data_IF_758915693415
#
_entry.id   IF_758915693415
#
_cell.length_a   1.000
_cell.length_b   1.000
_cell.length_c   1.000
_cell.angle_alpha   90.00
_cell.angle_beta   90.00
_cell.angle_gamma   90.00
#
_symmetry.space_group_name_H-M   'P 1'
#
loop_
_entity.id
_entity.type
_entity.pdbx_description
1 polymer ?
#
# COMPACT_ATOMS: atom_id res chain seq x y z
N UNK A 1 -22.57 2.22 -1.82
CA UNK A 1 -22.01 2.39 -2.88
C UNK A 1 -20.69 2.72 -1.98
N UNK A 2 -19.62 3.82 -3.11
CA UNK A 2 -18.42 4.12 -2.64
C UNK A 2 -18.37 5.65 -2.05
N UNK A 3 -17.95 5.69 -0.95
CA UNK A 3 -18.31 7.11 -0.53
C UNK A 3 -17.13 7.79 -0.40
N UNK A 4 -15.50 7.61 -0.54
CA UNK A 4 -14.38 8.02 -0.52
C UNK A 4 -13.18 7.34 -1.15
N UNK A 5 -12.33 8.04 -1.74
CA UNK A 5 -11.37 6.98 -2.66
C UNK A 5 -10.17 7.79 -1.97
N UNK A 6 -9.00 7.03 -2.58
CA UNK A 6 -7.53 7.74 -1.96
C UNK A 6 -6.80 7.47 -2.90
N UNK A 7 -6.30 8.60 -4.24
CA UNK A 7 -5.30 8.47 -4.95
C UNK A 7 -3.97 7.98 -4.37
N UNK A 8 -3.14 6.98 -4.77
CA UNK A 8 -2.06 6.80 -4.77
C UNK A 8 -1.32 6.64 -6.25
N UNK A 9 -0.34 7.46 -6.27
CA UNK A 9 0.71 7.74 -7.22
C UNK A 9 0.69 6.93 -8.02
N UNK A 10 1.00 7.10 -9.66
CA UNK A 10 1.17 6.33 -10.78
C UNK A 10 2.14 6.14 -11.65
N UNK A 11 3.43 6.87 -11.01
CA UNK A 11 5.09 6.61 -11.48
C UNK A 11 5.02 7.87 -12.62
N UNK A 12 4.43 8.66 -12.60
CA UNK A 12 4.95 9.88 -13.51
C UNK A 12 6.49 10.27 -13.66
N UNK A 13 6.65 10.84 -15.04
CA UNK A 13 7.88 10.98 -14.90
C UNK A 13 8.95 11.96 -13.65
N UNK A 14 10.12 11.41 -13.80
CA UNK A 14 10.80 12.04 -12.98
C UNK A 14 10.82 13.05 -12.75
N UNK A 15 10.99 13.51 -11.54
CA UNK A 15 11.08 14.91 -11.34
C UNK A 15 9.70 15.78 -11.17
N UNK A 16 8.62 15.19 -11.79
CA UNK A 16 6.82 15.73 -11.53
C UNK A 16 6.23 15.22 -10.73
N UNK A 17 6.57 14.58 -9.62
CA UNK A 17 6.10 14.06 -8.39
C UNK A 17 5.30 15.11 -7.74
N UNK A 18 5.21 16.34 -7.77
CA UNK A 18 4.30 17.75 -7.37
C UNK A 18 3.64 17.73 -7.83
N UNK A 19 3.93 17.63 -9.55
CA UNK A 19 2.99 17.92 -10.38
C UNK A 19 1.84 16.85 -10.83
N UNK A 20 2.03 15.64 -10.24
CA UNK A 20 0.99 14.36 -10.42
C UNK A 20 0.25 15.09 -9.06
N UNK A 21 0.44 15.45 -7.82
CA UNK A 21 -0.22 15.49 -6.46
C UNK A 21 -0.77 17.25 -6.73
N UNK A 22 -0.14 17.87 -7.59
CA UNK A 22 -1.26 18.85 -7.78
C UNK A 22 -2.23 19.01 -8.67
N UNK A 23 -1.66 18.09 -10.30
CA UNK A 23 -2.94 18.11 -10.83
C UNK A 23 -4.17 17.05 -10.35
N UNK A 24 -3.82 15.99 -9.29
CA UNK A 24 -5.14 15.28 -8.66
C UNK A 24 -5.72 15.93 -7.66
N UNK A 25 -4.82 17.19 -7.24
CA UNK A 25 -6.20 17.66 -5.90
C UNK A 25 -6.91 18.77 -7.17
N UNK A 26 -6.45 19.65 -8.33
CA UNK A 26 -7.04 20.17 -9.11
C UNK A 26 -8.42 19.56 -9.27
N UNK A 27 -8.16 17.95 -9.62
CA UNK A 27 -9.29 17.15 -9.73
C UNK A 27 -10.22 17.03 -8.94
N UNK A 28 -9.64 16.82 -7.65
CA UNK A 28 -10.34 16.68 -6.67
C UNK A 28 -10.96 18.41 -6.21
N UNK A 29 -11.03 19.32 -6.52
CA UNK A 29 -11.52 20.67 -6.53
C UNK A 29 -12.31 20.91 -7.16
N UNK A 30 -12.52 20.44 -8.75
CA UNK A 30 -13.19 20.17 -9.51
C UNK A 30 -14.71 19.30 -9.06
N UNK A 31 -14.31 18.20 -8.86
CA UNK A 31 -15.18 16.91 -8.92
C UNK A 31 -15.66 16.10 -7.77
N UNK A 32 -15.10 17.04 -6.08
CA UNK A 32 -14.91 16.42 -5.21
C UNK A 32 -14.66 14.79 -4.71
N UNK A 33 -13.28 14.71 -5.85
CA UNK A 33 -12.77 13.14 -5.52
C UNK A 33 -11.37 13.33 -6.31
N UNK A 34 -10.21 12.30 -5.66
CA UNK A 34 -10.38 11.71 -4.37
C UNK A 34 -9.99 12.34 -3.17
N UNK A 35 -10.22 12.12 -1.71
CA UNK A 35 -10.45 12.54 -1.02
C UNK A 35 -9.33 12.54 -0.19
N UNK A 36 -8.41 11.92 -0.21
CA UNK A 36 -6.65 11.98 -0.08
C UNK A 36 -6.29 11.22 -1.30
N UNK A 37 -4.52 12.04 -0.98
CA UNK A 37 -3.32 11.72 -2.04
C UNK A 37 -2.42 11.15 -1.45
N UNK A 38 -2.13 10.37 -2.12
CA UNK A 38 -0.34 9.48 -1.71
C UNK A 38 0.12 9.93 -2.78
N UNK A 39 1.49 10.73 -2.11
CA UNK A 39 2.25 11.42 -3.75
C UNK A 39 3.35 10.38 -3.77
N UNK A 40 4.33 10.65 -4.27
CA UNK A 40 5.87 10.02 -4.84
C UNK A 40 6.88 10.94 -4.14
N UNK A 41 7.95 10.54 -3.66
CA UNK A 41 9.23 11.11 -3.51
C UNK A 41 10.26 9.76 -3.35
N UNK A 42 11.36 9.87 -4.14
CA UNK A 42 12.50 9.49 -4.00
C UNK A 42 13.37 9.02 -3.11
N UNK A 43 13.61 8.74 -2.19
CA UNK A 43 13.96 9.30 -0.79
C UNK A 43 15.80 9.02 -0.69
N UNK A 44 16.04 8.31 -2.25
CA UNK A 44 17.74 8.38 -2.18
C UNK A 44 18.14 9.39 -2.80
N UNK A 45 17.16 10.37 -3.55
CA UNK A 45 17.60 12.07 -4.10
C UNK A 45 17.84 12.90 -3.16
N UNK A 46 18.85 13.98 -3.35
CA UNK A 46 19.03 14.96 -3.07
C UNK A 46 18.10 15.98 -2.80
N UNK A 47 17.03 15.79 -3.52
CA UNK A 47 15.94 16.97 -3.77
C UNK A 47 14.37 16.46 -2.56
N UNK A 48 14.64 15.30 -2.16
CA UNK A 48 13.70 15.00 -1.30
C UNK A 48 13.16 15.74 -0.39
N UNK A 49 13.75 16.09 0.58
CA UNK A 49 13.52 17.32 1.85
C UNK A 49 12.54 18.29 0.72
N UNK A 50 13.38 18.59 -0.05
CA UNK A 50 12.41 20.13 -1.18
C UNK A 50 11.21 19.32 -1.50
N UNK A 51 11.02 18.34 -2.55
CA UNK A 51 9.91 17.30 -2.79
C UNK A 51 8.74 17.37 -1.52
N UNK A 52 9.32 16.56 -0.46
CA UNK A 52 8.76 16.64 0.45
C UNK A 52 8.09 18.31 1.16
N UNK A 53 8.69 19.26 1.40
CA UNK A 53 8.10 20.16 1.31
C UNK A 53 6.91 20.82 0.44
N UNK A 54 7.38 20.71 -0.97
CA UNK A 54 6.08 21.56 -1.85
C UNK A 54 4.90 20.52 -1.98
N UNK A 55 5.23 19.16 -1.61
CA UNK A 55 4.32 18.32 -1.58
C UNK A 55 3.10 18.52 -0.44
N UNK A 56 3.61 19.31 0.52
CA UNK A 56 3.05 19.40 2.17
C UNK A 56 2.25 20.73 2.18
N UNK A 57 2.40 21.28 0.54
CA UNK A 57 1.66 22.45 0.59
C UNK A 57 -0.38 22.32 -0.57
N UNK A 58 -0.20 21.00 -0.50
CA UNK A 58 -1.38 20.20 -1.31
C UNK A 58 -1.98 19.95 -0.21
N UNK A 59 -3.69 20.67 0.12
CA UNK A 59 -4.18 20.29 1.08
C UNK A 59 -4.54 18.61 0.94
N UNK A 60 -4.89 17.76 0.24
CA UNK A 60 -4.94 16.11 0.43
C UNK A 60 -3.56 15.52 0.65
N UNK A 61 -2.60 15.85 0.92
CA UNK A 61 -1.53 14.75 0.83
C UNK A 61 -1.98 14.17 2.42
N UNK A 62 -1.52 12.79 2.05
CA UNK A 62 -1.76 12.25 3.54
C UNK A 62 -0.64 11.14 3.49
N UNK A 63 0.20 10.95 2.75
CA UNK A 63 1.33 10.15 2.52
C UNK A 63 2.07 9.91 1.56
N UNK A 64 3.27 8.98 1.84
CA UNK A 64 4.21 8.89 0.15
C UNK A 64 3.90 7.38 0.31
N UNK A 65 4.28 6.87 -1.26
CA UNK A 65 4.52 5.95 -1.81
C UNK A 65 5.76 5.91 -2.53
N UNK A 66 6.60 5.24 -1.79
CA UNK A 66 8.34 4.97 -3.26
C UNK A 66 8.12 3.15 -3.31
N UNK A 67 8.29 2.85 -4.87
CA UNK A 67 8.00 1.34 -4.62
C UNK A 67 9.05 0.67 -4.41
N UNK A 68 9.60 -0.12 -3.79
CA UNK A 68 10.71 -0.59 -3.13
C UNK A 68 10.38 -2.25 -3.51
N UNK A 69 9.84 -2.47 -4.42
CA UNK A 69 9.99 -4.37 -4.33
C UNK A 69 10.77 -4.18 -5.75
N UNK A 70 11.29 -5.53 -5.09
CA UNK A 70 12.59 -5.85 -5.90
C UNK A 70 12.34 -7.53 -6.23
N UNK A 71 12.78 -7.54 -7.30
CA UNK A 71 12.49 -9.14 -7.72
C UNK A 71 13.51 -10.11 -8.69
N UNK A 72 13.90 -11.37 -8.37
CA UNK A 72 15.03 -11.59 -9.50
C UNK A 72 14.30 -11.35 -11.07
N UNK A 73 13.13 -11.92 -11.34
CA UNK A 73 12.48 -11.52 -12.38
C UNK A 73 12.33 -10.07 -12.66
N UNK A 74 13.14 -9.76 -13.80
CA UNK A 74 12.84 -8.00 -14.10
C UNK A 74 11.44 -7.39 -14.25
N UNK A 75 10.63 -8.07 -14.48
CA UNK A 75 9.05 -8.14 -15.21
C UNK A 75 8.27 -7.37 -13.60
N UNK A 76 8.81 -8.13 -12.95
CA UNK A 76 7.86 -7.88 -11.17
C UNK A 76 9.07 -6.75 -10.09
N UNK A 77 10.43 -6.21 -11.18
CA UNK A 77 11.04 -5.33 -10.30
C UNK A 77 10.49 -3.78 -10.66
N UNK A 78 10.57 -2.97 -9.65
CA UNK A 78 10.46 -1.81 -9.50
C UNK A 78 11.96 -0.72 -9.21
N UNK A 79 12.25 -1.49 -7.74
CA UNK A 79 12.99 -1.01 -6.95
C UNK A 79 14.57 -1.34 -7.68
N UNK A 80 15.43 -0.07 -7.84
CA UNK A 80 16.77 -0.24 -8.36
C UNK A 80 17.84 -1.19 -8.07
N UNK A 81 17.44 -1.40 -6.50
CA UNK A 81 18.18 -2.89 -5.78
C UNK A 81 17.61 -3.05 -5.11
N UNK A 82 17.67 -4.42 -4.48
CA UNK A 82 17.00 -5.30 -3.64
C UNK A 82 16.35 -4.81 -2.41
N UNK A 83 17.08 -3.95 -1.25
CA UNK A 83 17.19 -3.51 -0.05
C UNK A 83 17.50 -2.23 -0.31
N UNK A 84 17.25 -1.23 -1.18
CA UNK A 84 17.31 0.16 -1.04
C UNK A 84 16.95 0.82 0.24
N UNK A 85 15.91 0.51 1.15
CA UNK A 85 15.71 0.70 2.24
C UNK A 85 16.81 0.15 3.22
N UNK A 86 17.55 -0.38 3.31
CA UNK A 86 18.82 -0.22 3.93
C UNK A 86 20.10 0.61 4.03
N UNK A 87 19.50 1.49 2.53
CA UNK A 87 20.86 2.15 2.57
C UNK A 87 20.57 3.49 3.46
N UNK A 88 21.72 3.96 4.11
CA UNK A 88 21.71 5.48 4.96
C UNK A 88 20.84 6.87 4.61
N UNK A 89 21.44 7.28 3.31
CA UNK A 89 20.66 8.65 3.05
C UNK A 89 19.24 8.09 2.52
N UNK A 90 19.28 7.18 1.92
CA UNK A 90 17.24 6.90 1.79
C UNK A 90 16.88 7.00 3.22
N UNK A 91 17.23 6.19 4.14
CA UNK A 91 16.69 6.50 5.74
C UNK A 91 17.04 7.68 6.46
N UNK A 92 17.91 8.26 6.27
CA UNK A 92 18.46 9.41 6.74
C UNK A 92 17.06 10.60 6.03
N UNK A 93 16.74 9.83 4.58
CA UNK A 93 15.62 11.26 4.37
C UNK A 93 14.14 10.75 4.63
N UNK A 94 14.14 9.45 4.66
CA UNK A 94 12.57 8.58 4.85
C UNK A 94 12.39 8.65 6.46
N UNK A 95 13.35 9.30 7.56
CA UNK A 95 13.44 10.00 8.64
C UNK A 95 12.68 11.21 8.78
N UNK A 96 12.42 12.13 7.65
CA UNK A 96 11.59 13.28 7.34
C UNK A 96 10.40 13.04 7.88
N UNK A 97 9.72 12.07 7.19
CA UNK A 97 8.43 12.05 7.10
C UNK A 97 7.92 12.06 8.51
N UNK A 98 8.25 11.95 9.80
CA UNK A 98 8.32 12.41 11.03
C UNK A 98 7.65 13.50 11.53
N UNK A 99 7.86 14.19 10.55
CA UNK A 99 7.71 16.04 10.66
C UNK A 99 6.55 16.57 9.93
N UNK A 100 5.94 15.00 9.58
CA UNK A 100 4.62 14.98 8.94
C UNK A 100 3.34 14.43 9.73
N UNK A 101 2.33 14.68 9.52
CA UNK A 101 1.26 13.69 10.24
C UNK A 101 0.58 12.62 8.66
N UNK A 102 1.32 12.17 8.20
CA UNK A 102 1.69 11.21 6.57
C UNK A 102 2.22 9.58 7.19
N UNK A 103 1.22 8.61 6.46
CA UNK A 103 1.63 7.25 6.17
C UNK A 103 2.71 7.41 5.04
N UNK A 104 2.87 5.98 4.95
CA UNK A 104 3.93 5.37 4.40
C UNK A 104 3.49 4.30 3.65
N UNK A 105 2.86 4.15 2.28
CA UNK A 105 2.27 3.30 1.19
C UNK A 105 3.86 1.75 0.93
N UNK A 106 4.16 0.76 1.98
CA UNK A 106 5.35 0.32 1.75
C UNK A 106 4.55 -1.21 0.92
N UNK A 107 5.82 -1.46 -0.08
CA UNK A 107 5.42 -2.38 -1.32
C UNK A 107 6.33 -2.54 -1.32
N UNK A 108 6.68 -3.70 -0.69
CA UNK A 108 8.02 -5.17 -0.78
C UNK A 108 7.32 -6.67 -0.79
N UNK A 109 8.50 -7.32 -1.50
CA UNK A 109 7.93 -9.10 -1.75
C UNK A 109 8.19 -9.66 -0.37
N UNK A 110 8.04 -10.91 -0.32
CA UNK A 110 8.21 -11.49 0.82
C UNK A 110 9.85 -11.70 1.02
N UNK A 111 10.61 -11.63 0.41
CA UNK A 111 12.01 -11.85 0.32
C UNK A 111 12.38 -10.84 0.98
N UNK A 112 11.46 -9.20 1.00
CA UNK A 112 12.22 -7.98 1.90
C UNK A 112 11.22 -7.67 2.79
N UNK A 113 10.65 -8.70 3.62
CA UNK A 113 9.65 -8.14 4.69
C UNK A 113 10.56 -7.96 6.03
N UNK A 114 11.61 -9.21 5.94
CA UNK A 114 12.03 -9.45 7.42
C UNK A 114 13.22 -7.23 7.67
N UNK A 115 13.01 -7.18 6.25
CA UNK A 115 13.93 -5.60 6.30
C UNK A 115 13.24 -4.63 6.66
N UNK A 116 12.05 -4.59 5.86
CA UNK A 116 10.46 -4.18 6.10
C UNK A 116 10.19 -3.84 7.16
N UNK A 117 10.19 -5.02 8.12
CA UNK A 117 9.74 -4.70 9.33
C UNK A 117 10.99 -3.83 10.16
N UNK A 118 12.45 -4.28 10.62
CA UNK A 118 13.34 -3.15 10.68
C UNK A 118 13.11 -2.04 10.54
N UNK A 119 12.41 -1.75 9.53
CA UNK A 119 12.37 -0.31 9.08
C UNK A 119 10.98 0.09 9.98
N UNK A 120 10.25 0.01 9.87
CA UNK A 120 9.14 0.11 10.73
C UNK A 120 9.23 0.12 12.39
N UNK A 121 9.66 -0.75 12.70
CA UNK A 121 10.65 -0.98 14.27
C UNK A 121 11.31 0.60 14.65
N UNK A 122 12.24 0.83 13.38
CA UNK A 122 12.93 1.85 13.97
C UNK A 122 11.56 3.00 13.58
N UNK A 123 10.82 3.25 12.64
CA UNK A 123 10.07 4.76 12.34
C UNK A 123 8.76 4.36 12.98
N UNK A 124 8.73 4.03 14.37
CA UNK A 124 7.25 3.82 14.95
C UNK A 124 6.02 4.52 14.85
N UNK A 125 6.48 5.60 14.74
CA UNK A 125 5.90 6.82 14.40
C UNK A 125 4.57 6.86 12.92
N UNK A 126 5.48 6.23 11.81
CA UNK A 126 4.98 6.50 10.98
C UNK A 126 3.99 5.34 10.59
N UNK A 127 2.61 5.39 10.36
CA UNK A 127 2.22 4.50 9.65
C UNK A 127 2.46 3.74 8.65
N UNK A 128 2.84 2.23 8.29
CA UNK A 128 2.85 1.68 7.18
C UNK A 128 1.94 1.10 6.57
N UNK A 129 1.30 1.26 5.62
CA UNK A 129 0.45 0.59 4.79
C UNK A 129 1.16 -0.90 4.09
N UNK A 130 1.35 -1.84 4.28
CA UNK A 130 1.96 -3.05 3.40
C UNK A 130 0.46 -3.21 1.99
N UNK A 131 1.02 -2.94 0.96
CA UNK A 131 0.70 -2.96 -0.30
C UNK A 131 0.02 -4.51 -0.80
N UNK A 132 -1.29 -4.81 -1.56
CA UNK A 132 -1.90 -5.98 -2.04
C UNK A 132 -1.34 -7.44 -1.39
N UNK A 133 -1.68 -7.11 -0.15
CA UNK A 133 -1.01 -8.37 0.77
C UNK A 133 0.28 -9.01 1.02
N UNK A 134 1.04 -7.62 0.50
CA UNK A 134 2.41 -8.19 0.41
C UNK A 134 2.77 -9.34 -0.54
N UNK A 135 1.87 -9.09 -1.40
CA UNK A 135 2.08 -9.39 -3.17
C UNK A 135 2.66 -10.66 -2.87
N UNK A 136 1.56 -11.98 -2.65
CA UNK A 136 1.65 -13.13 -2.89
C UNK A 136 2.06 -13.58 -4.25
N UNK A 137 3.52 -13.64 -4.66
CA UNK A 137 3.39 -13.54 -6.59
C UNK A 137 3.72 -15.40 -7.01
N UNK A 138 3.77 -16.41 -5.57
CA UNK A 138 3.79 -17.68 -5.98
C UNK A 138 2.66 -18.33 -5.29
N UNK A 139 1.88 -18.64 -5.85
CA UNK A 139 0.75 -19.17 -5.83
C UNK A 139 0.86 -20.36 -5.32
N UNK A 140 1.86 -21.41 -5.30
CA UNK A 140 2.42 -22.79 -4.83
C UNK A 140 2.33 -22.90 -3.33
N UNK A 141 1.79 -23.97 -3.09
CA UNK A 141 1.81 -24.44 -1.80
C UNK A 141 3.10 -24.20 -0.78
N UNK A 142 4.26 -24.11 -1.01
CA UNK A 142 5.68 -23.52 -0.97
C UNK A 142 5.80 -22.04 -0.76
N UNK A 143 5.37 -21.69 -1.88
CA UNK A 143 5.10 -19.82 -2.19
C UNK A 143 5.00 -19.19 -0.99
N UNK A 144 3.34 -19.88 -1.18
CA UNK A 144 2.35 -19.34 0.02
C UNK A 144 2.49 -19.57 1.37
N UNK A 145 3.60 -20.67 1.74
CA UNK A 145 3.72 -20.88 3.20
C UNK A 145 5.33 -19.99 3.16
N UNK A 146 6.10 -19.90 2.69
CA UNK A 146 7.03 -18.51 2.65
C UNK A 146 6.18 -17.83 2.90
N UNK A 147 5.70 -16.97 2.17
CA UNK A 147 4.83 -15.37 2.30
C UNK A 147 4.70 -15.65 3.60
N UNK A 148 3.56 -16.49 4.03
CA UNK A 148 2.76 -16.55 5.30
C UNK A 148 4.05 -16.34 6.40
N UNK A 149 5.03 -17.17 6.69
CA UNK A 149 5.76 -16.92 7.03
C UNK A 149 6.54 -15.91 7.38
N UNK A 150 6.56 -14.87 6.12
CA UNK A 150 7.77 -13.59 6.23
C UNK A 150 6.93 -12.55 6.71
N UNK A 151 5.54 -13.27 6.39
CA UNK A 151 4.23 -11.94 7.21
C UNK A 151 4.44 -11.54 8.38
N UNK A 152 4.49 -12.74 8.77
CA UNK A 152 4.56 -12.36 10.46
C UNK A 152 5.72 -11.67 10.72
N UNK A 153 6.76 -10.93 10.57
CA UNK A 153 7.17 -10.37 10.71
C UNK A 153 7.47 -8.83 10.76
N UNK A 154 6.29 -8.59 9.71
CA UNK A 154 5.43 -7.50 9.43
C UNK A 154 4.47 -6.84 10.52
N UNK A 155 3.54 -7.88 10.85
CA UNK A 155 2.19 -8.22 11.42
C UNK A 155 2.79 -7.53 13.26
N UNK A 156 3.97 -7.84 13.71
CA UNK A 156 4.57 -8.18 14.81
C UNK A 156 4.76 -6.85 15.10
N UNK A 157 5.00 -5.43 14.14
CA UNK A 157 4.61 -4.17 13.86
C UNK A 157 3.93 -3.60 14.10
N UNK A 158 3.40 -2.86 15.44
CA UNK A 158 2.34 -2.28 15.58
C UNK A 158 1.56 -1.20 14.96
N UNK A 159 2.50 -0.37 14.01
CA UNK A 159 2.57 0.64 12.87
C UNK A 159 1.97 -0.12 11.58
N UNK A 160 2.75 -1.04 11.14
CA UNK A 160 1.90 -1.86 10.15
C UNK A 160 0.53 -2.46 9.79
N UNK A 161 -0.03 -1.76 9.31
CA UNK A 161 -1.32 -2.42 8.25
C UNK A 161 -1.32 -3.22 7.54
N UNK A 162 -2.30 -3.54 6.92
CA UNK A 162 -2.25 -4.63 5.29
C UNK A 162 -3.44 -4.33 4.45
N UNK A 163 -3.08 -3.90 3.19
CA UNK A 163 -3.97 -3.50 2.44
C UNK A 163 -4.39 -4.44 1.59
N UNK A 164 -5.88 -5.22 1.42
CA UNK A 164 -6.49 -6.25 0.65
C UNK A 164 -6.76 -5.26 -0.84
N UNK A 165 -5.86 -5.33 -1.73
CA UNK A 165 -5.55 -5.25 -2.95
C UNK A 165 -4.60 -5.71 -4.12
N UNK A 166 -4.82 -5.26 -5.43
CA UNK A 166 -3.89 -5.87 -5.99
C UNK A 166 -3.82 -7.70 -6.38
N UNK A 167 -4.32 -8.42 -5.69
CA UNK A 167 -4.25 -9.83 -5.89
C UNK A 167 -4.37 -10.50 -7.02
N UNK A 168 -5.00 -9.64 -8.21
CA UNK A 168 -5.08 -10.06 -9.71
C UNK A 168 -3.95 -10.37 -10.28
N UNK A 169 -3.01 -9.71 -9.85
CA UNK A 169 -2.29 -8.90 -10.35
C UNK A 169 -1.17 -10.44 -11.01
N UNK A 170 -0.79 -10.92 -9.89
CA UNK A 170 0.07 -12.07 -10.52
C UNK A 170 -0.79 -13.68 -11.08
N UNK A 171 -1.85 -13.70 -10.64
CA UNK A 171 -2.75 -14.49 -11.43
C UNK A 171 -3.43 -14.19 -12.61
N UNK A 172 -3.04 -12.88 -13.25
CA UNK A 172 -3.55 -12.38 -13.92
C UNK A 172 -5.36 -12.92 -13.92
N UNK A 173 -5.95 -12.90 -12.49
CA UNK A 173 -7.37 -13.12 -12.81
C UNK A 173 -7.71 -12.66 -11.77
N UNK A 174 -9.34 -12.86 -11.19
CA UNK A 174 -10.24 -12.27 -10.42
C UNK A 174 -10.45 -13.77 -9.84
N UNK A 175 -9.62 -14.17 -8.99
CA UNK A 175 -10.12 -15.32 -8.01
C UNK A 175 -10.52 -15.37 -6.62
N UNK A 176 -11.67 -15.38 -6.77
CA UNK A 176 -12.48 -15.43 -5.42
C UNK A 176 -11.68 -16.20 -3.91
N UNK A 177 -11.47 -17.53 -4.07
CA UNK A 177 -10.93 -18.10 -4.03
C UNK A 177 -9.66 -17.74 -3.06
N UNK A 178 -8.64 -17.74 -3.88
CA UNK A 178 -7.38 -17.05 -3.46
C UNK A 178 -7.69 -15.98 -2.62
N UNK A 179 -8.53 -14.98 -3.04
CA UNK A 179 -8.70 -13.78 -2.13
C UNK A 179 -9.36 -14.16 -1.29
N UNK A 180 -10.08 -15.34 -0.69
CA UNK A 180 -10.55 -15.69 0.19
C UNK A 180 -9.03 -15.90 1.39
N UNK A 181 -8.72 -17.15 0.30
CA UNK A 181 -7.32 -17.63 1.60
C UNK A 181 -6.10 -16.27 2.06
N UNK A 182 -6.12 -15.78 1.03
CA UNK A 182 -4.63 -14.73 1.43
C UNK A 182 -5.47 -13.47 2.48
N UNK A 183 -6.47 -13.02 1.94
CA UNK A 183 -7.62 -12.22 3.05
C UNK A 183 -7.81 -12.63 4.71
N UNK A 184 -7.97 -14.03 4.64
CA UNK A 184 -8.23 -14.44 5.77
C UNK A 184 -6.54 -15.17 6.63
N UNK A 185 -5.76 -15.35 6.02
CA UNK A 185 -4.72 -15.59 6.82
C UNK A 185 -3.92 -14.29 6.89
N UNK A 186 -4.53 -12.47 6.18
CA UNK A 186 -3.80 -11.68 6.56
C UNK A 186 -5.16 -11.23 8.14
N UNK A 187 -5.87 -11.41 8.10
CA UNK A 187 -6.90 -11.04 9.22
C UNK A 187 -6.65 -11.68 9.73
N UNK A 188 -6.03 -13.22 10.72
CA UNK A 188 -5.46 -13.90 11.75
C UNK A 188 -4.15 -13.55 12.15
N UNK A 189 -3.30 -12.33 11.28
CA UNK A 189 -1.90 -11.67 11.46
C UNK A 189 -2.33 -10.60 11.98
N UNK A 190 -2.79 -9.66 10.88
CA UNK A 190 -3.25 -8.10 11.47
C UNK A 190 -4.41 -7.70 12.28
N UNK A 191 -5.18 -8.22 12.59
CA UNK A 191 -6.62 -8.58 13.11
C UNK A 191 -7.33 -7.81 11.92
N UNK A 192 -8.45 -7.77 12.20
CA UNK A 192 -9.81 -6.55 10.78
C UNK A 192 -9.44 -5.09 11.79
N UNK A 193 -8.65 -4.85 12.62
CA UNK A 193 -8.17 -3.14 12.96
C UNK A 193 -6.97 -2.98 12.33
N UNK A 194 -6.35 -3.82 11.56
CA UNK A 194 -5.14 -3.23 10.47
C UNK A 194 -5.25 -3.69 9.30
N UNK A 195 -6.66 -4.02 9.04
CA UNK A 195 -6.83 -4.24 7.23
C UNK A 195 -7.27 -3.17 6.87
N UNK A 196 -7.15 -2.87 5.57
CA UNK A 196 -8.05 -1.80 4.77
C UNK A 196 -7.98 -2.68 3.43
N UNK A 197 -9.51 -2.29 2.16
CA UNK A 197 -9.65 -2.66 1.42
C UNK A 197 -9.14 -1.05 0.35
N UNK A 198 -8.59 -1.61 -0.65
CA UNK A 198 -7.94 -1.02 -1.76
C UNK A 198 -8.71 -1.81 -2.95
N UNK A 199 -8.68 -1.04 -3.92
CA UNK A 199 -10.00 -1.64 -5.33
C UNK A 199 -8.27 -1.59 -6.34
N UNK A 200 -7.25 -0.72 -6.41
CA UNK A 200 -6.25 -1.18 -7.47
C UNK A 200 -7.08 -0.42 -8.84
N UNK A 201 -7.55 0.25 -8.87
CA UNK A 201 -8.51 0.20 -10.47
C UNK A 201 -7.50 1.75 -10.49
N UNK A 202 -7.34 1.98 -11.70
CA UNK A 202 -7.53 0.86 -12.91
C UNK A 202 -6.76 -0.29 -13.27
N UNK A 203 -5.81 -0.87 -12.24
CA UNK A 203 -4.85 -1.98 -12.99
C UNK A 203 -5.95 -3.07 -12.41
N UNK A 204 -6.46 -3.63 -12.06
CA UNK A 204 -7.17 -4.47 -11.57
C UNK A 204 -8.19 -4.69 -12.85
N UNK A 205 -8.56 -3.74 -13.40
CA UNK A 205 -9.57 -3.43 -15.22
C UNK A 205 -9.09 -4.83 -15.87
N UNK A 206 -8.07 -4.78 -15.68
CA UNK A 206 -7.45 -5.81 -16.67
C UNK A 206 -7.66 -7.60 -16.68
N UNK A 207 -8.06 -7.50 -15.42
CA UNK A 207 -8.61 -8.44 -14.86
C UNK A 207 -10.19 -9.07 -14.36
N UNK A 208 -10.67 -7.88 -14.34
CA UNK A 208 -12.13 -7.99 -14.27
C UNK A 208 -13.02 -6.52 -14.24
N UNK A 209 -14.06 -6.75 -13.75
CA UNK A 209 -14.62 -5.45 -13.82
C UNK A 209 -14.76 -5.00 -12.35
N UNK A 210 -14.87 -3.86 -12.13
CA UNK A 210 -14.66 -2.81 -10.64
C UNK A 210 -15.77 -3.90 -9.51
N UNK A 211 -17.46 -4.06 -10.01
CA UNK A 211 -18.33 -4.64 -9.20
C UNK A 211 -18.13 -6.12 -9.22
N UNK A 212 -17.74 -6.96 -9.68
CA UNK A 212 -17.09 -8.17 -9.77
C UNK A 212 -15.93 -8.47 -8.51
N UNK A 213 -14.91 -6.72 -8.76
CA UNK A 213 -13.74 -7.21 -7.63
C UNK A 213 -14.42 -7.03 -6.65
N UNK A 214 -15.23 -6.02 -6.10
CA UNK A 214 -15.82 -5.75 -4.99
C UNK A 214 -16.55 -7.05 -4.23
N UNK A 215 -17.68 -7.68 -5.57
CA UNK A 215 -18.32 -9.03 -4.37
C UNK A 215 -17.41 -10.13 -4.54
N UNK A 216 -16.31 -9.80 -4.96
CA UNK A 216 -14.83 -11.12 -4.87
C UNK A 216 -14.27 -10.78 -3.38
N UNK A 217 -14.52 -9.62 -2.83
CA UNK A 217 -13.84 -8.65 -1.65
C UNK A 217 -14.92 -9.24 -0.53
N UNK A 218 -16.29 -8.87 -0.95
CA UNK A 218 -17.28 -8.67 -0.01
C UNK A 218 -17.74 -10.35 0.44
N UNK A 219 -17.67 -11.09 -0.60
CA UNK A 219 -17.92 -12.73 -0.46
C UNK A 219 -16.89 -13.39 0.52
N UNK A 220 -15.34 -12.79 0.25
CA UNK A 220 -14.43 -13.25 0.99
C UNK A 220 -14.43 -12.86 2.69
N UNK A 221 -15.08 -12.25 2.95
CA UNK A 221 -14.99 -11.37 4.58
C UNK A 221 -16.64 -11.53 4.43
N UNK A 222 -17.42 -12.48 3.83
CA UNK A 222 -18.47 -12.74 4.45
C UNK A 222 -18.76 -13.64 6.02
N UNK A 223 -17.54 -14.23 6.45
CA UNK A 223 -17.70 -14.69 8.15
C UNK A 223 -17.43 -13.64 8.78
N UNK A 224 -17.30 -12.63 8.77
CA UNK A 224 -16.83 -11.50 9.45
C UNK A 224 -18.31 -10.88 9.94
N UNK A 225 -18.46 -10.38 11.21
CA UNK A 225 -19.60 -9.00 11.89
C UNK A 225 -19.83 -7.86 10.54
N UNK A 226 -21.26 -7.31 10.70
CA UNK A 226 -21.12 -6.07 9.94
C UNK A 226 -19.50 -5.02 10.41
N UNK A 227 -19.52 -5.24 11.55
CA UNK A 227 -18.45 -3.97 12.09
C UNK A 227 -17.19 -4.28 11.61
N UNK A 228 -17.04 -5.39 11.90
CA UNK A 228 -15.56 -5.69 11.53
C UNK A 228 -15.59 -5.46 10.15
N UNK A 229 -16.50 -5.94 9.09
CA UNK A 229 -16.39 -5.78 7.48
C UNK A 229 -16.00 -3.85 7.14
N UNK A 230 -17.06 -3.08 8.25
CA UNK A 230 -16.73 -1.94 8.20
C UNK A 230 -16.11 -1.08 8.06
N UNK A 231 -15.09 -1.80 9.53
CA UNK A 231 -13.52 -1.15 9.34
C UNK A 231 -12.75 -1.63 7.84
N UNK A 232 -12.42 -2.69 7.79
CA UNK A 232 -12.16 -2.92 6.71
C UNK A 232 -12.44 -1.98 5.60
N UNK A 233 -13.38 -1.98 5.19
CA UNK A 233 -13.75 -1.01 3.87
C UNK A 233 -13.74 0.51 4.11
N UNK A 234 -14.17 0.64 5.33
CA UNK A 234 -13.99 2.23 5.88
C UNK A 234 -13.45 2.64 7.02
N UNK A 235 -13.45 2.38 8.07
CA UNK A 235 -13.17 3.18 8.86
C UNK A 235 -11.61 2.78 8.83
N UNK A 236 -10.86 2.24 9.01
CA UNK A 236 -9.51 2.10 8.72
C UNK A 236 -8.57 3.21 7.63
N UNK A 237 -9.26 2.98 6.89
CA UNK A 237 -8.85 3.87 5.87
C UNK A 237 -9.54 5.34 6.17
N UNK A 238 -10.26 5.35 6.74
CA UNK A 238 -11.00 6.53 7.03
C UNK A 238 -10.22 7.43 8.57
N UNK A 239 -9.15 6.30 9.11
CA UNK A 239 -8.36 6.84 10.59
C UNK A 239 -6.97 6.74 10.00
N UNK A 240 -6.71 6.46 8.84
CA UNK A 240 -5.31 6.09 8.34
C UNK A 240 -5.03 8.04 7.13
N UNK A 241 -6.10 7.74 6.79
CA UNK A 241 -5.44 8.74 5.58
C UNK A 241 -6.63 10.35 5.85
N UNK A 242 -6.80 10.35 6.93
CA UNK A 242 -7.68 11.72 7.79
C UNK A 242 -6.93 12.96 6.94
#
# INVERSE_FOLDING_TARGET
>A
GVTASVYIQVNWPNGEDVSEAAWVQATADKFGWPNAIIGHVDFASDQCRKVLSDLAKIPLMRGIRQQLHWHQNPQYRFAVEPDIMLNSKWRDNFALLQNYDWCFELQVFATQMRNAAKLAAEFRQTPMILQHCGMPEDSSTTGMAYWLNEMKFLADQPNVYCKFSGLGTFLQQNSTDFITDVTGHCIELFSTDRCIYGSNFPIEKMWTPYSNLIKSYRQSLLGLSQSQQKRIFYSNAKKIYK
#
